data_IF_812797670055
#
_entry.id   IF_812797670055
#
_cell.length_a   1.000
_cell.length_b   1.000
_cell.length_c   1.000
_cell.angle_alpha   90.00
_cell.angle_beta   90.00
_cell.angle_gamma   90.00
#
_symmetry.space_group_name_H-M   'P 1'
#
loop_
_entity.id
_entity.type
_entity.pdbx_description
1 polymer ?
#
# COMPACT_ATOMS: atom_id res chain seq x y z
N UNK A 1 13.80 -0.09 -53.68
CA UNK A 1 15.01 -1.34 -53.75
C UNK A 1 15.27 -0.74 -52.40
N UNK A 2 15.86 0.59 -52.51
CA UNK A 2 16.32 1.44 -51.13
C UNK A 2 14.97 1.27 -50.33
N UNK A 3 13.92 2.07 -50.79
CA UNK A 3 12.50 2.48 -50.05
C UNK A 3 12.25 1.28 -49.48
N UNK A 4 12.23 -0.16 -50.01
CA UNK A 4 11.71 -1.34 -49.26
C UNK A 4 12.44 -1.76 -47.88
N UNK A 5 13.45 -1.65 -48.41
CA UNK A 5 14.84 -1.41 -47.12
C UNK A 5 14.57 -0.53 -46.06
N UNK A 6 13.99 0.92 -46.21
CA UNK A 6 13.71 2.11 -45.06
C UNK A 6 12.54 1.33 -44.24
N UNK A 7 11.73 0.82 -45.01
CA UNK A 7 10.40 0.86 -44.49
C UNK A 7 10.39 -0.30 -43.88
N UNK A 8 10.69 -1.24 -44.07
CA UNK A 8 11.05 -2.57 -43.46
C UNK A 8 12.17 -2.36 -41.98
N UNK A 9 13.35 -1.08 -42.28
CA UNK A 9 13.86 -0.61 -40.86
C UNK A 9 13.18 -0.07 -40.18
N UNK A 10 11.93 0.93 -40.86
CA UNK A 10 11.33 1.92 -40.01
C UNK A 10 10.03 1.03 -38.92
N UNK A 11 9.76 -0.39 -39.23
CA UNK A 11 8.73 -1.10 -38.30
C UNK A 11 9.63 -1.91 -37.92
N UNK A 12 10.89 -2.33 -37.91
CA UNK A 12 11.57 -3.17 -36.84
C UNK A 12 11.64 -2.07 -35.93
N UNK A 13 11.87 -0.87 -36.26
CA UNK A 13 12.71 0.42 -35.53
C UNK A 13 11.17 0.42 -34.28
N UNK A 14 10.53 0.61 -34.97
CA UNK A 14 8.71 0.81 -34.51
C UNK A 14 8.04 -0.18 -33.15
N UNK A 15 8.35 -1.27 -33.80
CA UNK A 15 8.32 -2.65 -32.50
C UNK A 15 9.46 -1.98 -31.37
N UNK A 16 10.80 -2.03 -31.50
CA UNK A 16 11.54 -1.86 -30.71
C UNK A 16 11.28 -0.62 -29.97
N UNK A 17 10.53 0.21 -30.31
CA UNK A 17 10.49 1.60 -29.40
C UNK A 17 9.22 1.60 -28.93
N UNK A 18 8.57 1.06 -29.43
CA UNK A 18 6.94 0.46 -28.91
C UNK A 18 7.17 -0.24 -27.69
N UNK A 19 8.01 -1.60 -27.96
CA UNK A 19 8.59 -2.32 -26.51
C UNK A 19 8.88 -1.89 -25.63
N UNK A 20 9.93 -0.61 -25.74
CA UNK A 20 10.77 -0.45 -24.76
C UNK A 20 9.49 0.43 -23.76
N UNK A 21 8.71 1.44 -25.18
CA UNK A 21 7.70 2.14 -24.04
C UNK A 21 6.62 1.48 -23.39
N UNK A 22 6.05 0.21 -23.74
CA UNK A 22 4.93 -0.62 -23.19
C UNK A 22 5.68 -0.83 -22.25
N UNK A 23 6.99 -1.81 -21.70
CA UNK A 23 7.81 -2.38 -20.64
C UNK A 23 7.56 -0.81 -19.66
N UNK A 24 8.24 0.10 -20.19
CA UNK A 24 8.26 1.30 -19.22
C UNK A 24 6.88 2.02 -18.64
N UNK A 25 6.25 2.20 -19.20
CA UNK A 25 4.67 2.28 -18.99
C UNK A 25 4.04 1.01 -18.13
N UNK A 26 3.66 -0.11 -18.25
CA UNK A 26 3.12 -0.90 -17.49
C UNK A 26 4.55 -1.44 -16.34
N UNK A 27 5.53 -1.47 -16.36
CA UNK A 27 6.73 -1.51 -15.24
C UNK A 27 6.94 -0.44 -14.05
N UNK A 28 6.63 0.99 -14.46
CA UNK A 28 7.48 1.95 -14.02
C UNK A 28 6.17 3.04 -13.58
N UNK A 29 6.00 3.52 -14.80
CA UNK A 29 4.63 4.85 -14.75
C UNK A 29 3.61 4.54 -14.25
N UNK A 30 3.20 3.44 -14.29
CA UNK A 30 1.73 3.36 -13.97
C UNK A 30 1.27 2.52 -12.47
N UNK A 31 2.29 1.71 -12.40
CA UNK A 31 2.20 1.47 -10.69
C UNK A 31 2.80 2.29 -9.79
N UNK A 32 4.14 3.59 -10.36
CA UNK A 32 4.35 4.59 -9.71
C UNK A 32 3.12 5.64 -8.99
N UNK A 33 2.07 5.72 -10.14
CA UNK A 33 1.36 6.72 -10.45
C UNK A 33 -0.01 6.28 -9.41
N UNK A 34 -0.59 4.97 -9.83
CA UNK A 34 -1.64 4.17 -9.01
C UNK A 34 -1.89 3.40 -8.07
N UNK A 35 -0.77 2.78 -7.91
CA UNK A 35 -0.58 1.53 -7.20
C UNK A 35 0.31 2.07 -5.96
N UNK A 36 0.18 3.44 -5.88
CA UNK A 36 0.94 3.90 -4.58
C UNK A 36 0.18 3.30 -3.14
N UNK A 37 1.12 3.07 -2.29
CA UNK A 37 0.27 2.60 -1.11
C UNK A 37 -0.01 3.56 -0.22
N UNK A 38 -1.58 3.72 -0.23
CA UNK A 38 -1.93 4.74 1.16
C UNK A 38 -1.68 3.65 2.42
N UNK A 39 -0.72 4.77 2.97
CA UNK A 39 -0.65 4.57 4.52
C UNK A 39 -1.59 6.12 4.79
N UNK A 40 -2.69 5.05 4.70
CA UNK A 40 -3.70 4.99 5.67
C UNK A 40 -3.37 4.12 6.84
N UNK A 41 -3.13 5.04 7.60
CA UNK A 41 -3.25 4.40 9.19
C UNK A 41 -4.91 4.48 9.34
N UNK A 42 -5.47 3.34 8.96
CA UNK A 42 -6.95 2.94 8.95
C UNK A 42 -7.12 3.53 10.12
N UNK A 43 -8.08 4.00 10.72
CA UNK A 43 -8.78 4.36 12.04
C UNK A 43 -8.13 3.38 13.27
N UNK A 44 -7.14 4.44 14.39
CA UNK A 44 -6.74 3.92 15.45
C UNK A 44 -7.84 2.37 15.68
N UNK A 45 -7.56 1.60 15.36
CA UNK A 45 -8.21 0.48 16.30
C UNK A 45 -8.37 0.28 17.32
N UNK A 46 -7.63 0.83 18.06
CA UNK A 46 -8.26 0.92 19.12
C UNK A 46 -9.35 1.95 19.42
N UNK A 47 -10.21 0.96 19.75
CA UNK A 47 -11.99 1.11 20.44
C UNK A 47 -11.94 1.38 22.12
N UNK A 48 -12.06 2.59 22.26
CA UNK A 48 -12.15 2.91 23.24
C UNK A 48 -13.60 2.59 24.36
N UNK A 49 -13.30 1.76 24.97
CA UNK A 49 -14.32 0.54 25.47
C UNK A 49 -14.72 1.65 27.02
N UNK A 50 -14.38 1.81 27.92
CA UNK A 50 -15.17 2.27 29.26
C UNK A 50 -14.14 3.33 29.71
N UNK A 51 -15.25 4.88 29.75
CA UNK A 51 -14.95 5.93 30.63
C UNK A 51 -15.18 5.91 31.97
N UNK A 52 -14.26 6.67 32.62
CA UNK A 52 -13.75 6.50 34.31
C UNK A 52 -14.08 7.75 34.64
N UNK A 53 -14.66 8.35 35.44
CA UNK A 53 -14.52 9.73 35.90
C UNK A 53 -14.22 9.42 37.55
N UNK A 54 -13.18 10.01 37.82
CA UNK A 54 -12.72 10.23 39.12
C UNK A 54 -12.73 11.21 39.85
N UNK A 55 -12.51 11.65 40.90
CA UNK A 55 -13.21 13.07 41.90
C UNK A 55 -11.94 14.32 41.22
N UNK A 56 -11.28 14.29 40.74
CA UNK A 56 -10.09 15.17 39.82
C UNK A 56 -9.95 15.11 38.43
N UNK A 57 -10.75 14.14 37.50
CA UNK A 57 -10.20 13.66 36.20
C UNK A 57 -11.21 12.87 35.56
N UNK A 58 -10.83 12.33 34.03
CA UNK A 58 -11.37 11.32 33.68
C UNK A 58 -10.54 10.37 33.18
N UNK A 59 -11.11 9.48 32.60
CA UNK A 59 -9.91 7.81 31.94
C UNK A 59 -10.89 7.66 31.26
N UNK A 60 -9.79 7.17 29.60
CA UNK A 60 -10.57 6.12 28.76
C UNK A 60 -9.60 5.26 28.81
N UNK A 61 -10.47 4.40 28.90
CA UNK A 61 -9.62 2.85 28.63
C UNK A 61 -9.92 2.34 27.28
N UNK A 62 -8.81 2.04 26.20
CA UNK A 62 -8.40 1.72 25.15
C UNK A 62 -8.49 0.02 25.05
N UNK A 63 -8.70 -0.51 24.05
CA UNK A 63 -7.82 -2.17 23.70
C UNK A 63 -7.06 -1.84 22.76
N UNK A 64 -5.92 -1.99 22.36
CA UNK A 64 -5.23 -1.89 20.81
C UNK A 64 -5.15 -2.45 20.52
N UNK A 65 -5.05 -2.74 18.85
CA UNK A 65 -4.86 -3.20 17.83
C UNK A 65 -4.48 -4.81 17.75
N UNK A 66 -5.28 -5.63 17.29
CA UNK A 66 -4.90 -6.84 17.67
C UNK A 66 -3.63 -7.90 17.25
N UNK A 67 -3.20 -7.01 16.69
CA UNK A 67 -1.88 -7.60 16.85
C UNK A 67 -0.82 -7.13 17.81
N UNK A 68 -1.07 -5.87 18.60
CA UNK A 68 -0.41 -5.30 19.97
C UNK A 68 -1.10 -6.11 21.36
N UNK A 69 -2.36 -6.68 21.11
CA UNK A 69 -3.09 -6.82 21.87
C UNK A 69 -2.12 -8.41 22.87
N UNK A 70 -1.18 -8.92 22.02
CA UNK A 70 -0.62 -10.19 22.43
C UNK A 70 0.50 -9.51 23.41
N UNK A 71 1.00 -8.54 23.39
CA UNK A 71 1.79 -7.57 24.08
C UNK A 71 1.05 -6.66 25.33
N UNK A 72 0.65 -6.09 24.76
CA UNK A 72 -0.20 -4.88 25.62
C UNK A 72 -1.53 -5.51 25.66
N UNK A 73 -2.06 -5.22 27.02
CA UNK A 73 -3.51 -5.79 27.11
C UNK A 73 -4.35 -4.73 26.90
N UNK A 74 -4.10 -3.26 27.77
CA UNK A 74 -4.93 -2.11 27.47
C UNK A 74 -4.15 -1.21 27.97
N UNK A 75 -4.57 0.01 26.96
CA UNK A 75 -4.26 1.51 27.83
C UNK A 75 -5.07 2.41 28.35
N UNK A 76 -4.90 2.96 29.22
CA UNK A 76 -5.27 4.27 29.68
C UNK A 76 -5.08 5.71 29.13
N UNK A 77 -5.85 6.43 28.51
CA UNK A 77 -5.69 7.98 29.12
C UNK A 77 -6.21 8.43 29.88
N UNK A 78 -5.33 9.51 30.90
CA UNK A 78 -5.91 9.73 31.89
C UNK A 78 -5.90 11.27 31.88
N UNK A 79 -6.98 12.34 32.31
CA UNK A 79 -6.66 13.69 31.79
C UNK A 79 -7.12 14.21 33.70
N UNK A 80 -5.95 14.77 34.13
CA UNK A 80 -6.12 15.76 35.71
C UNK A 80 -5.70 16.73 35.55
N UNK A 81 -6.73 17.49 35.64
CA UNK A 81 -6.29 19.25 35.93
C UNK A 81 -5.34 19.52 35.04
N UNK A 82 -5.96 19.42 33.80
CA UNK A 82 -5.81 19.69 32.34
C UNK A 82 -4.49 19.24 31.85
N UNK A 83 -3.35 18.28 32.53
CA UNK A 83 -2.72 17.43 31.93
C UNK A 83 -2.98 15.99 31.49
N UNK A 84 -2.46 15.39 30.45
CA UNK A 84 -2.70 14.49 29.76
C UNK A 84 -1.84 13.28 30.01
N UNK A 85 -2.23 11.96 30.44
CA UNK A 85 -1.49 10.69 30.56
C UNK A 85 -1.85 9.65 30.22
N UNK A 86 -0.88 9.02 29.72
CA UNK A 86 -0.83 7.52 28.84
C UNK A 86 -0.61 6.70 29.93
N UNK A 87 -1.01 5.63 30.11
CA UNK A 87 -0.82 4.28 30.89
C UNK A 87 -0.91 3.40 30.23
N UNK A 88 -0.04 2.59 30.45
CA UNK A 88 0.16 1.22 29.21
C UNK A 88 0.07 -0.46 30.38
N UNK A 89 -1.10 -1.34 30.20
CA UNK A 89 -0.80 -2.84 30.75
C UNK A 89 0.15 -3.33 30.13
N UNK A 90 0.99 -3.89 29.59
CA UNK A 90 1.24 -5.02 29.31
C UNK A 90 1.15 -6.65 29.92
N UNK A 91 1.28 -7.47 28.67
CA UNK A 91 1.02 -8.81 29.24
C UNK A 91 2.39 -9.12 30.24
N UNK A 92 1.64 -10.04 30.92
CA UNK A 92 3.28 -10.28 31.86
C UNK A 92 4.27 -11.27 31.55
N UNK A 93 4.45 -11.32 30.11
CA UNK A 93 5.87 -11.96 29.82
C UNK A 93 6.76 -10.88 29.19
N UNK A 94 6.23 -9.19 29.06
CA UNK A 94 7.15 -8.56 28.58
C UNK A 94 7.75 -7.74 29.24
N UNK A 95 9.13 -7.93 28.98
CA UNK A 95 10.13 -7.08 30.36
C UNK A 95 10.37 -5.69 29.82
N UNK A 96 10.72 -5.96 28.50
CA UNK A 96 10.75 -4.58 28.02
C UNK A 96 10.27 -4.50 26.59
N UNK A 97 9.75 -3.15 26.56
CA UNK A 97 8.83 -2.80 25.29
C UNK A 97 9.33 -0.95 25.03
N UNK A 98 9.62 -1.25 23.51
CA UNK A 98 9.51 0.03 22.75
C UNK A 98 8.48 -0.18 21.88
N UNK A 99 7.72 1.17 22.01
CA UNK A 99 6.30 1.63 21.26
C UNK A 99 6.30 2.77 20.72
N UNK A 100 5.09 3.21 19.87
CA UNK A 100 4.85 4.35 19.13
C UNK A 100 3.59 5.02 19.26
N UNK A 101 3.44 5.95 20.30
CA UNK A 101 2.23 6.16 20.67
C UNK A 101 1.85 7.74 19.76
N UNK A 102 0.58 7.32 18.70
CA UNK A 102 0.29 8.50 17.83
C UNK A 102 -0.88 9.17 18.38
N UNK A 103 -0.71 10.43 18.61
CA UNK A 103 -1.34 11.48 19.27
C UNK A 103 -2.03 12.26 18.20
N UNK A 104 -3.35 11.85 18.35
CA UNK A 104 -4.34 12.75 17.79
C UNK A 104 -5.25 14.08 18.08
N UNK A 105 -5.76 15.07 17.38
CA UNK A 105 -6.58 16.09 17.97
C UNK A 105 -8.19 15.89 17.66
N UNK A 106 -9.01 16.89 17.82
CA UNK A 106 -10.75 15.72 17.61
C UNK A 106 -10.75 16.20 16.07
N UNK A 107 -10.19 16.44 15.39
CA UNK A 107 -10.46 16.50 14.18
C UNK A 107 -9.60 15.06 13.19
N UNK A 108 -9.45 14.37 14.21
CA UNK A 108 -8.55 12.84 13.71
C UNK A 108 -6.98 13.11 12.79
N UNK A 109 -6.43 14.76 12.85
CA UNK A 109 -4.94 15.17 12.82
C UNK A 109 -3.91 14.29 13.43
N UNK A 110 -3.32 14.10 13.37
CA UNK A 110 -1.98 13.84 13.87
C UNK A 110 -0.96 14.91 14.46
N UNK A 111 -1.41 15.06 15.69
CA UNK A 111 -0.37 16.24 16.39
C UNK A 111 1.22 16.25 16.65
N UNK A 112 1.56 14.57 17.07
CA UNK A 112 2.46 14.27 17.21
C UNK A 112 2.49 12.47 17.66
N UNK A 113 3.77 12.38 17.18
CA UNK A 113 4.51 10.81 17.57
C UNK A 113 5.90 10.58 18.50
N UNK A 114 5.20 9.38 19.72
CA UNK A 114 6.29 9.73 20.45
C UNK A 114 6.53 8.18 20.51
N UNK A 115 8.10 8.21 20.69
CA UNK A 115 8.34 6.63 20.85
C UNK A 115 8.74 6.87 22.29
N UNK A 116 8.12 5.54 23.06
CA UNK A 116 8.38 5.20 24.38
C UNK A 116 8.90 3.80 24.48
N UNK A 117 10.57 4.10 25.54
CA UNK A 117 11.36 3.02 25.78
C UNK A 117 10.71 2.92 27.33
N UNK A 118 10.12 1.85 27.32
CA UNK A 118 9.63 0.77 28.81
C UNK A 118 10.13 -0.30 29.44
N UNK A 119 10.03 -0.33 30.38
CA UNK A 119 10.83 -0.94 31.25
C UNK A 119 9.61 -1.52 32.10
N UNK A 120 8.34 -2.36 31.71
CA UNK A 120 6.94 -2.65 32.78
C UNK A 120 7.39 -2.68 34.43
N UNK A 121 7.29 -2.56 35.14
CA UNK A 121 7.18 -2.86 36.62
C UNK A 121 6.52 -3.94 37.10
N UNK A 122 6.95 -4.60 38.00
CA UNK A 122 6.34 -5.91 38.57
C UNK A 122 4.97 -6.01 38.52
N UNK A 123 3.83 -4.50 38.67
CA UNK A 123 3.06 -4.59 38.29
C UNK A 123 2.42 -4.41 36.70
N UNK A 124 3.13 -5.01 36.05
CA UNK A 124 2.60 -4.92 34.34
C UNK A 124 2.15 -3.16 34.09
N UNK A 125 3.21 -2.66 34.68
CA UNK A 125 2.21 -1.07 33.84
C UNK A 125 2.82 -0.41 33.81
N UNK A 126 3.27 0.45 32.39
CA UNK A 126 4.04 1.36 32.09
C UNK A 126 4.11 2.19 33.38
N UNK A 127 5.21 3.38 33.18
CA UNK A 127 5.33 4.83 33.69
C UNK A 127 4.48 5.49 32.64
N UNK A 128 3.93 6.56 33.34
CA UNK A 128 3.09 7.61 33.09
C UNK A 128 3.42 8.21 32.27
N UNK A 129 3.40 8.30 30.72
CA UNK A 129 3.68 9.32 29.52
C UNK A 129 3.03 10.49 29.21
N UNK A 130 3.65 11.93 29.77
CA UNK A 130 2.92 12.74 29.50
C UNK A 130 2.62 13.36 28.12
N UNK A 131 1.49 13.73 27.67
CA UNK A 131 1.12 13.65 26.42
C UNK A 131 0.61 15.51 26.55
N UNK A 132 0.69 16.03 24.77
CA UNK A 132 0.28 17.37 24.72
C UNK A 132 -1.72 17.88 25.11
N UNK A 133 -1.44 18.85 25.13
CA UNK A 133 -2.79 19.13 26.01
C UNK A 133 -3.74 18.69 24.82
N UNK A 134 -3.30 19.10 23.13
CA UNK A 134 -4.87 19.13 22.28
C UNK A 134 -5.23 17.52 22.22
N UNK A 135 -4.39 16.58 22.72
CA UNK A 135 -4.51 15.11 22.61
C UNK A 135 -6.27 14.93 22.80
N UNK A 136 -6.90 14.51 22.49
CA UNK A 136 -8.18 13.03 21.99
C UNK A 136 -8.55 12.44 22.31
N UNK A 137 -7.42 11.43 21.21
CA UNK A 137 -7.55 10.39 21.68
C UNK A 137 -5.68 9.85 21.04
N UNK A 138 -5.75 8.32 21.45
CA UNK A 138 -3.95 8.06 20.86
C UNK A 138 -4.13 6.91 20.80
N UNK A 139 -3.27 6.32 19.73
CA UNK A 139 -3.43 4.91 19.11
C UNK A 139 -1.71 4.81 19.46
N UNK A 140 -1.71 3.44 19.48
CA UNK A 140 0.09 2.62 20.37
C UNK A 140 -0.05 1.28 19.56
N UNK A 141 1.32 1.50 18.84
CA UNK A 141 2.18 0.25 17.85
C UNK A 141 3.59 -0.17 18.18
N UNK A 142 3.13 -1.24 18.82
CA UNK A 142 4.34 -1.74 19.53
C UNK A 142 5.57 -2.47 18.57
N UNK A 143 6.67 -1.59 18.81
CA UNK A 143 7.61 -1.55 18.01
C UNK A 143 8.80 -2.69 18.55
N UNK A 144 9.31 -3.48 19.21
CA UNK A 144 10.13 -4.21 20.08
C UNK A 144 9.59 -4.87 21.38
N UNK A 145 9.45 -5.98 21.69
CA UNK A 145 9.33 -6.54 23.27
C UNK A 145 9.96 -7.34 23.28
N UNK A 146 11.04 -7.29 24.48
CA UNK A 146 12.41 -8.06 25.00
C UNK A 146 13.54 -8.12 23.94
N UNK A 147 14.01 -7.41 23.32
CA UNK A 147 14.73 -6.68 22.32
C UNK A 147 14.66 -7.33 21.41
N UNK A 148 13.37 -8.08 20.98
CA UNK A 148 12.78 -8.60 19.42
C UNK A 148 12.23 -7.48 18.71
N UNK A 149 12.53 -6.94 17.77
CA UNK A 149 11.79 -6.77 16.71
C UNK A 149 10.33 -7.12 16.79
N UNK A 150 8.86 -6.40 16.57
CA UNK A 150 7.81 -7.11 16.37
C UNK A 150 7.45 -6.68 14.99
N UNK A 151 7.48 -7.29 14.36
CA UNK A 151 7.46 -7.58 12.85
C UNK A 151 5.96 -6.38 12.50
N UNK A 152 5.52 -5.29 13.00
CA UNK A 152 4.26 -5.04 12.56
C UNK A 152 4.14 -5.25 10.91
N UNK A 153 3.84 -5.98 10.31
CA UNK A 153 2.53 -6.57 9.34
C UNK A 153 1.70 -4.96 9.54
N UNK A 154 2.23 -4.47 8.63
CA UNK A 154 1.50 -2.77 8.41
C UNK A 154 0.64 -3.31 7.29
N UNK A 155 -0.82 -3.57 7.74
CA UNK A 155 -1.79 -3.94 6.47
C UNK A 155 -1.84 -2.74 5.49
N UNK A 156 -0.85 -2.66 4.41
CA UNK A 156 -0.77 -1.88 3.49
C UNK A 156 -1.85 -2.26 2.54
N UNK A 157 -2.62 -1.20 2.70
CA UNK A 157 -4.11 -1.82 1.81
C UNK A 157 -3.92 -1.04 0.40
N UNK A 158 -3.99 -1.51 -0.58
CA UNK A 158 -4.31 -0.46 -2.07
C UNK A 158 -5.83 -0.23 -2.35
N UNK A 159 -6.29 0.78 -2.68
CA UNK A 159 -7.44 1.64 -3.11
C UNK A 159 -8.12 0.65 -4.07
N UNK A 160 -9.34 -0.04 -3.87
CA UNK A 160 -9.90 -0.56 -5.09
C UNK A 160 -9.74 0.01 -6.04
N UNK A 161 -10.62 1.31 -6.23
CA UNK A 161 -10.35 1.97 -7.03
C UNK A 161 -9.40 2.41 -8.04
N UNK A 162 -8.45 2.53 -7.57
CA UNK A 162 -6.81 2.36 -8.27
C UNK A 162 -6.15 1.21 -8.46
N UNK A 163 -6.86 0.04 -8.05
CA UNK A 163 -6.85 -1.24 -8.36
C UNK A 163 -7.30 -1.48 -9.98
N UNK A 164 -8.48 -0.89 -9.82
CA UNK A 164 -9.36 -1.14 -10.93
C UNK A 164 -8.93 0.03 -12.02
N UNK A 165 -8.95 0.86 -11.78
CA UNK A 165 -8.01 2.26 -12.97
C UNK A 165 -7.01 1.55 -13.26
N UNK A 166 -5.88 1.03 -12.61
CA UNK A 166 -4.52 0.52 -12.85
C UNK A 166 -4.69 -0.87 -13.77
N UNK A 167 -5.57 -1.51 -13.29
CA UNK A 167 -5.91 -2.51 -14.57
C UNK A 167 -6.74 -1.94 -16.00
N UNK A 168 -7.32 -1.20 -16.13
CA UNK A 168 -8.27 -0.73 -17.58
C UNK A 168 -7.31 -0.31 -17.97
N UNK A 169 -6.24 0.61 -17.25
CA UNK A 169 -5.36 1.64 -18.39
C UNK A 169 -4.07 -0.04 -18.48
N UNK A 170 -3.50 -0.42 -17.59
CA UNK A 170 -2.82 -1.62 -18.41
C UNK A 170 -3.07 -2.21 -19.57
N UNK A 171 -4.45 -2.59 -19.50
CA UNK A 171 -5.50 -3.18 -21.06
C UNK A 171 -4.95 -2.15 -21.72
N UNK A 172 -5.67 -0.89 -21.91
CA UNK A 172 -5.65 -0.31 -22.54
C UNK A 172 -3.88 -0.22 -23.84
N UNK A 173 -3.14 0.15 -22.67
CA UNK A 173 -1.51 0.01 -23.06
C UNK A 173 -1.12 -1.42 -23.66
N UNK A 174 -1.72 -2.24 -23.11
CA UNK A 174 -1.59 -4.17 -23.92
C UNK A 174 -2.10 -4.07 -25.08
N UNK A 175 -3.25 -3.52 -24.98
CA UNK A 175 -4.12 -3.46 -26.36
C UNK A 175 -3.21 -2.75 -27.81
N UNK A 176 -2.83 -1.79 -27.49
CA UNK A 176 -2.35 -0.11 -28.16
C UNK A 176 -1.19 -1.27 -28.42
N UNK A 177 -0.47 -1.43 -27.60
CA UNK A 177 0.80 -2.23 -27.97
C UNK A 177 0.63 -4.31 -28.87
N UNK A 178 -0.36 -4.46 -28.65
CA UNK A 178 -0.25 -5.74 -29.29
C UNK A 178 -0.96 -5.17 -31.02
N UNK A 179 -1.68 -4.09 -30.94
CA UNK A 179 -2.31 -3.70 -32.33
C UNK A 179 -1.04 -3.04 -33.26
N UNK A 180 -0.29 -2.20 -31.91
CA UNK A 180 0.97 -2.10 -33.10
C UNK A 180 2.24 -2.86 -33.48
N UNK A 181 2.17 -4.34 -32.98
CA UNK A 181 2.71 -5.35 -33.48
C UNK A 181 2.11 -6.10 -34.32
N UNK A 182 0.85 -6.18 -34.34
CA UNK A 182 -0.25 -6.66 -35.37
C UNK A 182 0.64 -5.97 -36.90
N UNK A 183 -0.04 -4.57 -36.66
CA UNK A 183 -0.07 -3.46 -37.89
C UNK A 183 1.28 -3.84 -38.61
N UNK A 184 3.00 -3.50 -37.59
CA UNK A 184 3.87 -3.59 -38.15
C UNK A 184 4.65 -5.23 -38.58
N UNK A 185 3.78 -6.29 -38.23
CA UNK A 185 4.34 -7.32 -38.28
C UNK A 185 3.91 -7.70 -40.02
N UNK A 186 2.32 -7.50 -39.95
CA UNK A 186 1.48 -7.57 -41.25
C UNK A 186 2.18 -6.58 -42.22
N UNK A 187 2.93 -5.10 -41.95
CA UNK A 187 3.66 -4.91 -42.93
C UNK A 187 4.56 -5.20 -43.73
N UNK A 188 5.32 -6.12 -42.46
CA UNK A 188 6.75 -6.99 -42.69
C UNK A 188 6.37 -7.89 -43.34
N UNK A 189 5.38 -8.57 -43.71
CA UNK A 189 4.93 -9.81 -44.21
C UNK A 189 4.67 -9.59 -45.34
N UNK A 190 3.91 -8.83 -45.66
CA UNK A 190 3.65 -7.91 -47.06
C UNK A 190 4.81 -7.79 -47.54
N UNK A 191 5.89 -7.05 -47.10
CA UNK A 191 7.09 -6.64 -48.16
C UNK A 191 7.87 -7.97 -48.30
N UNK A 192 7.71 -8.84 -47.42
CA UNK A 192 8.73 -10.15 -47.54
C UNK A 192 8.58 -11.12 -48.80
N UNK A 193 7.06 -11.31 -49.25
CA UNK A 193 6.31 -12.17 -49.39
C UNK A 193 5.56 -11.88 -50.61
N UNK A 194 5.16 -10.70 -50.79
CA UNK A 194 4.21 -10.05 -51.75
C UNK A 194 3.03 -10.01 -51.48
N UNK A 195 2.53 -10.95 -50.31
CA UNK A 195 1.15 -11.28 -49.72
C UNK A 195 0.07 -10.35 -49.80
N UNK A 196 -0.58 -9.91 -50.79
CA UNK A 196 -2.09 -9.45 -50.74
C UNK A 196 -3.14 -9.62 -49.62
N UNK A 197 -2.47 -9.98 -48.20
CA UNK A 197 -2.95 -10.29 -46.88
C UNK A 197 -3.60 -9.23 -46.66
N UNK A 198 -4.88 -9.02 -47.26
CA UNK A 198 -5.83 -8.06 -45.98
C UNK A 198 -5.90 -8.43 -44.81
N UNK A 199 -5.45 -7.56 -44.03
CA UNK A 199 -5.68 -8.06 -42.39
C UNK A 199 -6.91 -8.93 -42.21
N UNK A 200 -6.83 -10.31 -42.31
CA UNK A 200 -7.96 -11.16 -41.93
C UNK A 200 -8.03 -11.54 -40.52
N UNK A 201 -9.67 -11.32 -40.36
CA UNK A 201 -10.27 -11.05 -38.77
C UNK A 201 -9.78 -11.84 -38.23
N UNK A 202 -9.18 -13.08 -37.97
CA UNK A 202 -8.53 -13.90 -37.28
C UNK A 202 -7.33 -13.06 -36.59
N UNK A 203 -6.51 -12.72 -37.19
CA UNK A 203 -5.65 -11.87 -36.74
C UNK A 203 -6.07 -10.95 -35.31
N UNK A 204 -7.16 -10.05 -35.76
CA UNK A 204 -7.53 -9.35 -34.85
C UNK A 204 -8.22 -9.66 -33.70
N UNK A 205 -8.92 -10.99 -33.70
CA UNK A 205 -9.50 -11.63 -32.97
C UNK A 205 -8.46 -12.23 -31.94
N UNK A 206 -7.46 -12.54 -32.28
CA UNK A 206 -6.19 -13.39 -31.63
C UNK A 206 -5.55 -11.85 -30.98
N UNK A 207 -5.60 -10.29 -31.28
CA UNK A 207 -5.35 -9.67 -30.42
C UNK A 207 -6.12 -9.09 -29.20
N UNK A 208 -7.40 -9.06 -29.80
CA UNK A 208 -8.33 -9.41 -29.13
C UNK A 208 -8.38 -10.15 -27.69
N UNK A 209 -8.64 -11.79 -28.23
CA UNK A 209 -8.21 -12.83 -27.26
C UNK A 209 -7.14 -12.37 -25.99
N UNK A 210 -5.70 -11.95 -26.58
CA UNK A 210 -5.02 -12.18 -25.77
C UNK A 210 -4.67 -11.14 -24.84
N UNK A 211 -5.16 -9.97 -24.82
CA UNK A 211 -4.50 -8.99 -24.24
C UNK A 211 -5.25 -9.07 -22.90
N UNK A 212 -6.46 -9.06 -23.06
CA UNK A 212 -7.36 -9.18 -21.31
C UNK A 212 -6.08 -10.30 -20.86
N UNK A 213 -6.09 -11.47 -20.94
CA UNK A 213 -5.05 -12.42 -20.38
C UNK A 213 -3.65 -11.93 -19.89
N UNK A 214 -2.68 -11.15 -20.86
CA UNK A 214 -1.63 -10.58 -20.51
C UNK A 214 -1.98 -9.38 -19.55
N UNK A 215 -2.54 -8.52 -20.06
CA UNK A 215 -3.36 -7.75 -18.63
C UNK A 215 -3.65 -7.86 -17.47
N UNK A 216 -4.59 -9.39 -17.03
CA UNK A 216 -4.99 -9.63 -16.36
C UNK A 216 -3.90 -10.36 -14.92
N UNK A 217 -2.70 -10.78 -15.79
CA UNK A 217 -1.74 -11.72 -15.31
C UNK A 217 -0.60 -10.75 -14.47
N UNK A 218 -0.27 -9.85 -15.62
CA UNK A 218 0.34 -8.53 -15.44
C UNK A 218 0.15 -7.66 -13.93
N UNK A 219 -1.52 -7.57 -14.30
CA UNK A 219 -1.77 -6.89 -13.00
C UNK A 219 -1.73 -7.38 -11.50
N UNK A 220 -2.12 -8.65 -11.69
CA UNK A 220 -1.88 -9.76 -10.28
C UNK A 220 -0.37 -9.85 -10.20
N UNK A 221 0.34 -9.86 -10.70
CA UNK A 221 1.93 -9.53 -10.49
C UNK A 221 2.21 -8.61 -9.66
N UNK A 222 2.12 -7.40 -10.52
CA UNK A 222 2.32 -6.03 -9.79
C UNK A 222 1.81 -5.93 -8.81
N UNK A 223 0.43 -6.03 -8.45
CA UNK A 223 -0.51 -6.26 -7.16
C UNK A 223 0.41 -6.70 -5.87
N UNK A 224 0.53 -8.31 -6.44
CA UNK A 224 1.14 -8.88 -5.54
C UNK A 224 2.67 -8.45 -4.64
N UNK A 225 3.74 -7.89 -5.88
CA UNK A 225 4.70 -7.84 -6.02
C UNK A 225 5.17 -6.49 -4.55
N UNK A 226 3.68 -5.53 -4.92
CA UNK A 226 3.85 -3.73 -4.16
C UNK A 226 3.08 -4.26 -2.77
N UNK A 227 2.09 -4.85 -2.14
CA UNK A 227 2.13 -5.60 -1.17
C UNK A 227 3.16 -7.01 0.01
N UNK A 228 3.60 -7.51 -0.74
CA UNK A 228 5.08 -7.94 -0.11
C UNK A 228 5.99 -7.21 0.26
#
# INVERSE_FOLDING_TARGET
>A
MIDLILDFIAQVILIIAGSILYVFLTSRLLPAKLLKPKNKILYSSSIGIKKYVFDNGRGIVYIPDPHSQKYLTQYVLTENSGEKFLTCQFDNRVITAEYKVTVFDCDNKVIDVITVHDTPDQSEISGAVHLPFLTSYVDISVISINCSNVSAKMDVSISPSACVLYAVLNFVVTFAFFLLVHVATTNIVNYIFDFDQAISGYSIIFVLASSPIFSVIYTLLTINKNLT
#
